data_IF_003820052451
#
_entry.id   IF_003820052451
#
_cell.length_a   1.000
_cell.length_b   1.000
_cell.length_c   1.000
_cell.angle_alpha   90.00
_cell.angle_beta   90.00
_cell.angle_gamma   90.00
#
_symmetry.space_group_name_H-M   'P 1'
#
loop_
_entity.id
_entity.type
_entity.pdbx_description
1 polymer ?
#
# COMPACT_ATOMS: atom_id res chain seq x y z
N UNK A 1 -7.28 -0.78 27.94
CA UNK A 1 -7.12 -2.55 27.19
C UNK A 1 -8.24 -1.90 26.16
N UNK A 2 -8.11 -0.59 24.96
CA UNK A 2 -8.88 -0.94 24.29
C UNK A 2 -8.64 -1.86 22.85
N UNK A 3 -9.03 -2.85 22.56
CA UNK A 3 -9.04 -4.01 21.09
C UNK A 3 -9.18 -2.69 20.43
N UNK A 4 -7.63 -3.16 19.72
CA UNK A 4 -7.83 -2.62 17.88
C UNK A 4 -8.26 -3.38 17.10
N UNK A 5 -9.70 -3.29 16.81
CA UNK A 5 -10.65 -3.92 15.76
C UNK A 5 -9.94 -3.54 14.55
N UNK A 6 -8.92 -4.23 13.71
CA UNK A 6 -9.12 -4.26 12.08
C UNK A 6 -10.05 -3.48 11.41
N UNK A 7 -10.66 -2.83 11.53
CA UNK A 7 -11.23 -2.15 10.63
C UNK A 7 -11.12 -0.92 10.04
N UNK A 8 -10.83 -0.92 8.74
CA UNK A 8 -10.09 0.94 8.33
C UNK A 8 -11.57 1.17 8.55
N UNK A 9 -11.76 2.38 9.34
CA UNK A 9 -13.14 3.39 9.26
C UNK A 9 -12.69 3.21 8.00
N UNK A 10 -14.13 3.41 7.44
CA UNK A 10 -14.42 3.98 6.60
C UNK A 10 -14.60 5.57 6.24
N UNK A 11 -13.13 5.98 5.06
CA UNK A 11 -13.03 7.64 4.78
C UNK A 11 -14.74 7.98 4.82
N UNK A 12 -14.86 8.80 5.86
CA UNK A 12 -16.63 8.83 6.06
C UNK A 12 -17.16 9.87 4.50
N UNK A 13 -18.29 9.48 3.90
CA UNK A 13 -18.93 9.99 2.32
C UNK A 13 -18.24 11.41 2.26
N UNK A 14 -17.47 11.47 1.58
CA UNK A 14 -16.64 12.59 0.72
C UNK A 14 -17.67 12.24 -0.32
N UNK A 15 -18.34 13.52 -0.33
CA UNK A 15 -19.62 13.66 -1.01
C UNK A 15 -18.88 14.01 -2.87
N UNK A 16 -18.96 13.36 -3.62
CA UNK A 16 -19.16 13.12 -4.92
C UNK A 16 -19.77 12.05 -5.22
N UNK A 17 -21.35 12.37 -5.44
CA UNK A 17 -21.67 10.89 -5.69
C UNK A 17 -21.61 10.37 -7.55
N UNK A 18 -21.12 9.80 -7.44
CA UNK A 18 -21.71 8.93 -9.37
C UNK A 18 -22.57 7.95 -8.49
N UNK A 19 -23.33 7.72 -9.12
CA UNK A 19 -24.50 6.57 -9.11
C UNK A 19 -24.03 5.68 -9.33
N UNK A 20 -24.20 4.83 -8.01
CA UNK A 20 -23.39 3.14 -8.23
C UNK A 20 -24.43 2.09 -9.29
N UNK A 21 -25.93 2.96 -9.27
CA UNK A 21 -26.63 2.22 -10.45
C UNK A 21 -25.89 1.63 -11.58
N UNK A 22 -25.14 2.39 -11.80
CA UNK A 22 -24.51 2.73 -13.50
C UNK A 22 -23.06 2.51 -13.25
N UNK A 23 -22.56 1.14 -12.35
CA UNK A 23 -20.91 0.68 -12.62
C UNK A 23 -21.53 -0.50 -13.33
N UNK A 24 -21.18 -0.03 -14.41
CA UNK A 24 -21.28 -1.69 -14.92
C UNK A 24 -19.75 -2.39 -15.71
N UNK A 25 -19.18 -2.97 -15.25
CA UNK A 25 -17.66 -3.03 -15.60
C UNK A 25 -17.47 -3.62 -17.36
N UNK A 26 -18.57 -4.02 -17.92
CA UNK A 26 -18.62 -4.52 -19.22
C UNK A 26 -18.55 -2.82 -20.24
N UNK A 27 -18.86 -1.47 -19.85
CA UNK A 27 -19.19 -0.73 -19.93
C UNK A 27 -17.98 0.08 -19.88
N UNK A 28 -17.04 0.43 -18.75
CA UNK A 28 -15.32 0.69 -18.53
C UNK A 28 -14.58 0.54 -19.81
N UNK A 29 -14.90 -0.59 -20.60
CA UNK A 29 -13.88 -1.20 -21.74
C UNK A 29 -13.14 0.06 -22.83
N UNK A 30 -14.42 0.63 -23.16
CA UNK A 30 -14.15 2.13 -24.07
C UNK A 30 -13.48 3.44 -24.46
N UNK A 31 -13.45 3.51 -22.99
CA UNK A 31 -13.07 5.24 -22.52
C UNK A 31 -11.86 5.59 -21.88
N UNK A 32 -10.82 4.63 -21.96
CA UNK A 32 -9.55 4.97 -21.25
C UNK A 32 -8.55 4.70 -22.47
N UNK A 33 -8.79 5.01 -23.35
CA UNK A 33 -6.94 5.38 -23.90
C UNK A 33 -6.94 6.48 -23.09
N UNK A 34 -5.80 6.40 -22.75
CA UNK A 34 -4.74 6.86 -22.13
C UNK A 34 -3.65 7.90 -23.31
N UNK A 35 -4.19 8.83 -24.04
CA UNK A 35 -3.53 10.14 -24.37
C UNK A 35 -2.57 10.62 -22.99
N UNK A 36 -2.16 10.05 -22.09
CA UNK A 36 -0.69 10.64 -21.29
C UNK A 36 0.66 10.17 -21.95
N UNK A 37 1.57 10.99 -21.55
CA UNK A 37 2.79 10.40 -22.57
C UNK A 37 3.36 9.45 -21.34
N UNK A 38 3.71 8.69 -21.79
CA UNK A 38 4.72 7.53 -20.77
C UNK A 38 5.75 8.27 -20.09
N UNK A 39 5.58 8.76 -18.89
CA UNK A 39 6.47 9.15 -17.86
C UNK A 39 7.30 8.04 -17.04
N UNK A 40 7.55 6.81 -18.23
CA UNK A 40 8.19 5.56 -17.97
C UNK A 40 9.48 5.85 -18.70
N UNK A 41 10.60 6.79 -19.11
CA UNK A 41 11.56 6.12 -20.01
C UNK A 41 12.95 7.31 -19.31
N UNK A 42 13.41 8.32 -20.02
CA UNK A 42 14.55 8.67 -19.83
C UNK A 42 15.06 9.32 -18.49
N UNK A 43 14.16 9.84 -17.77
CA UNK A 43 14.42 10.52 -16.73
C UNK A 43 15.55 9.64 -15.12
N UNK A 44 15.64 8.21 -15.17
CA UNK A 44 16.21 7.34 -14.35
C UNK A 44 17.11 6.85 -15.14
N UNK A 45 17.42 6.73 -16.33
CA UNK A 45 18.39 6.47 -16.79
C UNK A 45 19.65 7.54 -16.88
N UNK A 46 19.17 9.03 -16.67
CA UNK A 46 20.49 9.50 -16.87
C UNK A 46 20.75 10.31 -15.18
N UNK A 47 20.83 9.65 -14.44
CA UNK A 47 21.64 9.86 -13.44
C UNK A 47 23.07 8.75 -13.44
N UNK A 48 23.44 9.51 -13.16
CA UNK A 48 25.19 8.52 -13.29
C UNK A 48 25.24 8.00 -11.30
N UNK A 49 25.05 6.60 -11.69
CA UNK A 49 25.04 5.67 -10.31
C UNK A 49 24.04 5.26 -9.66
N UNK A 50 22.93 5.56 -10.15
CA UNK A 50 21.56 4.95 -10.01
C UNK A 50 21.18 3.68 -10.71
N UNK A 51 21.68 2.88 -10.33
CA UNK A 51 21.41 0.64 -10.30
C UNK A 51 20.53 1.08 -9.72
N UNK A 52 19.32 1.53 -9.46
CA UNK A 52 17.90 1.00 -9.36
C UNK A 52 17.53 -0.13 -10.46
N UNK A 53 17.50 -1.03 -9.69
CA UNK A 53 17.43 -2.76 -10.57
C UNK A 53 16.23 -2.46 -11.08
N UNK A 54 16.20 -2.60 -12.64
CA UNK A 54 14.92 -2.39 -13.91
C UNK A 54 13.81 -3.28 -13.14
N UNK A 55 12.74 -2.77 -13.23
CA UNK A 55 11.47 -3.52 -13.18
C UNK A 55 11.83 -5.04 -13.50
N UNK A 56 12.48 -5.81 -12.61
CA UNK A 56 12.81 -7.78 -12.99
C UNK A 56 11.36 -8.19 -13.17
N UNK A 57 11.33 -8.63 -14.00
CA UNK A 57 10.46 -9.71 -14.43
C UNK A 57 10.90 -10.45 -13.70
N UNK A 58 10.11 -11.44 -12.64
CA UNK A 58 10.89 -12.89 -12.07
C UNK A 58 11.65 -13.01 -12.31
N UNK A 59 12.76 -13.13 -12.13
CA UNK A 59 13.75 -13.90 -12.30
C UNK A 59 13.32 -15.53 -11.45
N UNK A 60 13.46 -16.45 -11.98
CA UNK A 60 13.42 -17.51 -11.19
C UNK A 60 14.68 -17.40 -10.11
N UNK A 61 14.20 -16.84 -8.90
CA UNK A 61 14.96 -17.02 -7.65
C UNK A 61 16.18 -18.15 -7.76
N UNK A 62 17.05 -17.73 -8.39
CA UNK A 62 18.57 -18.54 -8.30
C UNK A 62 19.61 -17.59 -7.18
N UNK A 63 19.04 -18.13 -5.63
CA UNK A 63 20.20 -18.13 -4.77
C UNK A 63 19.86 -16.75 -3.98
N UNK A 64 18.92 -17.22 -3.21
CA UNK A 64 19.24 -16.35 -1.53
C UNK A 64 17.48 -16.32 -1.39
N UNK A 65 16.92 -17.72 -0.86
CA UNK A 65 16.49 -17.60 0.15
C UNK A 65 16.69 -17.03 1.69
N UNK A 66 15.99 -16.11 1.73
CA UNK A 66 15.90 -15.47 2.91
C UNK A 66 15.11 -16.74 3.78
N UNK A 67 15.67 -17.57 4.50
CA UNK A 67 15.17 -18.45 4.97
C UNK A 67 14.04 -17.51 6.71
N UNK A 68 12.43 -18.05 5.87
CA UNK A 68 12.07 -17.23 6.94
C UNK A 68 11.95 -17.99 8.63
N UNK A 69 11.90 -17.41 10.03
CA UNK A 69 12.34 -18.03 10.92
C UNK A 69 11.25 -18.58 11.22
N UNK A 70 10.96 -19.67 12.44
CA UNK A 70 10.22 -21.00 12.69
C UNK A 70 8.90 -19.85 12.36
N UNK A 71 8.39 -19.25 13.22
CA UNK A 71 7.49 -18.18 13.32
C UNK A 71 6.96 -17.89 11.92
N UNK A 72 7.85 -17.16 10.94
CA UNK A 72 7.37 -16.25 10.25
C UNK A 72 6.95 -17.49 9.29
N UNK A 73 7.64 -18.68 9.05
CA UNK A 73 7.25 -19.78 8.40
C UNK A 73 5.57 -20.75 8.90
N UNK A 74 5.29 -20.40 10.22
CA UNK A 74 4.22 -20.94 10.45
C UNK A 74 3.28 -19.83 9.82
N UNK A 75 3.35 -18.87 10.35
CA UNK A 75 2.35 -17.37 9.90
C UNK A 75 2.05 -17.93 7.91
N UNK A 76 3.21 -18.07 7.34
CA UNK A 76 3.29 -18.21 5.95
C UNK A 76 2.23 -19.42 5.32
N UNK A 77 2.79 -20.67 6.07
CA UNK A 77 2.09 -21.62 6.11
C UNK A 77 0.81 -21.51 6.38
N UNK A 78 0.04 -21.03 7.48
CA UNK A 78 -1.10 -21.10 7.94
C UNK A 78 -2.41 -20.65 6.86
N UNK A 79 -2.28 -19.73 5.87
CA UNK A 79 -3.44 -20.39 4.89
C UNK A 79 -3.47 -21.19 3.84
N UNK A 80 -2.56 -22.14 3.66
CA UNK A 80 -2.07 -23.75 3.07
C UNK A 80 -2.88 -24.54 4.00
N UNK A 81 -2.86 -24.36 5.08
CA UNK A 81 -4.10 -25.57 6.42
C UNK A 81 -5.22 -25.10 6.38
N UNK A 82 -5.26 -23.93 6.73
CA UNK A 82 -6.21 -23.24 7.51
C UNK A 82 -7.71 -23.14 5.97
N UNK A 83 -8.64 -22.89 6.45
CA UNK A 83 -9.75 -22.42 5.18
C UNK A 83 -9.72 -20.78 5.13
N UNK A 84 -9.26 -20.71 3.71
CA UNK A 84 -8.85 -19.25 3.50
C UNK A 84 -9.71 -18.67 3.13
N UNK A 85 -11.72 -18.95 3.27
CA UNK A 85 -12.62 -18.22 3.58
C UNK A 85 -12.61 -17.69 4.80
N UNK A 86 -11.84 -17.94 6.42
CA UNK A 86 -12.06 -17.91 7.29
C UNK A 86 -10.53 -17.43 8.14
N UNK A 87 -9.43 -17.92 7.75
CA UNK A 87 -8.27 -17.48 7.94
C UNK A 87 -7.96 -15.80 8.32
N UNK A 88 -7.34 -15.41 9.40
CA UNK A 88 -7.01 -14.15 9.58
C UNK A 88 -5.52 -14.15 10.00
N UNK A 89 -5.09 -13.24 9.56
CA UNK A 89 -3.93 -12.27 9.87
C UNK A 89 -3.81 -11.19 10.49
N UNK A 90 -3.03 -11.53 11.90
CA UNK A 90 -2.96 -10.79 13.12
C UNK A 90 -1.44 -10.30 12.75
N UNK A 91 -1.44 -8.88 12.29
CA UNK A 91 0.05 -8.10 12.36
C UNK A 91 0.88 -7.87 13.63
N UNK A 92 0.22 -8.45 14.87
CA UNK A 92 0.44 -8.07 16.22
C UNK A 92 0.96 -9.30 16.49
N UNK A 93 0.92 -10.82 15.85
CA UNK A 93 1.44 -12.27 16.01
C UNK A 93 2.89 -11.60 16.19
N UNK A 94 3.37 -12.58 16.97
CA UNK A 94 4.92 -12.65 17.25
C UNK A 94 5.61 -13.44 16.13
N UNK A 95 6.74 -12.75 15.00
CA UNK A 95 7.38 -13.04 13.91
C UNK A 95 6.20 -12.71 12.83
N UNK A 96 5.39 -12.28 12.32
CA UNK A 96 4.61 -11.85 11.33
C UNK A 96 5.39 -10.56 10.78
N UNK A 97 6.86 -9.82 11.60
CA UNK A 97 7.33 -8.73 10.86
C UNK A 97 8.08 -9.87 10.14
N UNK A 98 8.68 -10.32 9.60
CA UNK A 98 9.89 -11.68 8.65
C UNK A 98 8.84 -12.02 7.88
N UNK A 99 6.98 -12.35 7.66
CA UNK A 99 6.50 -12.45 6.81
C UNK A 99 6.20 -10.83 6.22
N UNK A 100 6.37 -9.88 6.45
CA UNK A 100 6.19 -8.36 6.32
C UNK A 100 7.19 -8.22 5.09
N UNK A 101 8.91 -8.33 5.42
CA UNK A 101 9.51 -8.12 5.25
C UNK A 101 9.52 -9.40 3.85
N UNK A 102 9.32 -10.43 4.00
CA UNK A 102 9.87 -11.03 2.77
C UNK A 102 8.39 -11.24 1.52
N UNK A 103 7.27 -10.43 1.69
CA UNK A 103 6.01 -11.03 1.42
C UNK A 103 5.60 -9.60 1.27
N UNK A 104 5.38 -8.46 1.97
CA UNK A 104 4.86 -7.45 1.79
C UNK A 104 5.41 -6.22 1.45
N UNK A 105 7.01 -6.26 1.63
CA UNK A 105 8.01 -5.30 1.16
C UNK A 105 8.27 -5.48 -0.38
N UNK A 106 8.76 -6.43 -0.91
CA UNK A 106 8.83 -6.60 -1.91
C UNK A 106 8.06 -6.74 -3.19
N UNK A 107 6.43 -6.87 -3.12
CA UNK A 107 5.33 -7.78 -3.46
C UNK A 107 4.26 -6.11 -3.85
N UNK A 108 4.31 -5.01 -2.34
CA UNK A 108 3.49 -4.00 -2.14
C UNK A 108 4.15 -3.02 -1.96
N UNK A 109 5.11 -2.55 -0.80
CA UNK A 109 5.95 -1.45 -0.02
C UNK A 109 7.06 -1.09 -1.22
N UNK A 110 7.61 -1.87 -1.80
CA UNK A 110 7.99 -1.50 -3.00
C UNK A 110 8.40 -0.64 -3.75
N UNK A 111 7.07 -1.22 -4.69
CA UNK A 111 6.34 -0.14 -5.87
C UNK A 111 6.05 1.23 -5.96
N UNK A 112 5.56 1.55 -4.40
CA UNK A 112 4.84 2.52 -4.09
C UNK A 112 6.34 3.58 -3.67
N UNK A 113 6.95 2.71 -2.54
CA UNK A 113 8.08 3.22 -2.28
C UNK A 113 8.83 3.82 -3.63
N UNK A 114 9.08 3.36 -4.23
CA UNK A 114 9.66 3.57 -5.82
C UNK A 114 9.21 4.85 -6.24
N UNK A 115 7.67 4.49 -6.84
CA UNK A 115 7.20 5.93 -6.84
C UNK A 115 7.46 7.44 -6.35
N UNK A 116 7.55 7.20 -4.49
CA UNK A 116 7.36 7.80 -3.55
C UNK A 116 9.10 8.48 -4.02
N UNK A 117 10.11 7.79 -4.32
CA UNK A 117 11.44 7.86 -4.29
C UNK A 117 11.87 8.91 -5.91
N UNK A 118 11.06 8.49 -6.99
CA UNK A 118 10.74 9.21 -7.95
C UNK A 118 10.62 10.62 -7.80
N UNK A 119 9.89 10.93 -7.05
CA UNK A 119 8.82 11.99 -6.76
C UNK A 119 10.24 12.99 -5.81
N UNK A 120 10.56 12.14 -4.81
CA UNK A 120 11.39 12.83 -3.63
C UNK A 120 12.78 13.31 -4.06
N UNK A 121 13.09 12.97 -5.40
CA UNK A 121 14.53 13.10 -5.52
C UNK A 121 14.14 14.36 -6.25
N UNK A 122 13.36 14.77 -6.53
CA UNK A 122 12.93 16.14 -7.85
C UNK A 122 12.89 17.10 -6.82
N UNK A 123 12.84 16.95 -5.61
CA UNK A 123 13.00 18.03 -4.55
C UNK A 123 13.86 19.06 -4.32
N UNK A 124 14.07 19.95 -4.32
CA UNK A 124 15.64 20.31 -3.84
C UNK A 124 15.97 20.34 -2.90
N UNK A 125 17.12 20.25 -2.13
CA UNK A 125 17.76 19.79 -0.96
C UNK A 125 18.68 21.25 -0.87
N UNK A 126 18.61 21.31 0.64
CA UNK A 126 19.66 21.54 1.20
C UNK A 126 20.86 20.91 2.12
N UNK A 127 21.72 21.17 2.17
CA UNK A 127 22.91 20.83 3.53
C UNK A 127 22.25 20.38 4.44
N UNK A 128 22.49 19.45 5.36
CA UNK A 128 21.37 19.22 6.42
C UNK A 128 20.18 18.91 6.68
N UNK A 129 19.70 18.38 5.43
CA UNK A 129 18.48 18.10 5.35
C UNK A 129 17.65 16.79 6.12
N UNK A 130 16.16 17.38 7.05
CA UNK A 130 15.99 16.60 7.83
C UNK A 130 14.44 15.99 7.56
N UNK A 131 14.61 14.82 7.04
CA UNK A 131 13.60 13.77 6.39
C UNK A 131 13.06 12.92 7.65
N UNK A 132 11.24 12.91 7.73
CA UNK A 132 10.65 12.28 9.01
C UNK A 132 9.63 11.23 7.73
N UNK A 133 9.71 9.94 8.24
CA UNK A 133 9.14 8.78 7.32
C UNK A 133 8.35 8.01 8.82
N UNK A 134 7.01 8.64 8.11
CA UNK A 134 5.56 8.22 9.30
C UNK A 134 4.77 7.00 8.74
N UNK A 135 4.93 5.98 9.63
CA UNK A 135 4.36 4.55 9.47
C UNK A 135 5.52 3.66 8.24
N UNK A 136 6.81 3.91 9.16
CA UNK A 136 8.08 3.34 8.57
C UNK A 136 8.24 1.61 8.38
N UNK A 137 7.21 1.23 9.25
CA UNK A 137 7.28 -0.22 9.28
C UNK A 137 8.73 -0.69 9.88
N UNK A 138 9.06 -1.81 8.53
CA UNK A 138 10.54 -2.56 8.63
C UNK A 138 11.71 -1.74 8.27
N UNK A 139 11.37 -0.34 7.79
CA UNK A 139 12.56 0.57 7.00
C UNK A 139 12.38 0.73 6.57
N UNK A 140 11.44 0.32 5.77
CA UNK A 140 11.25 0.26 3.55
C UNK A 140 10.49 1.55 3.56
N UNK A 141 10.96 2.51 2.97
CA UNK A 141 11.89 2.90 2.27
C UNK A 141 12.92 3.53 2.85
N UNK A 142 12.68 4.38 4.47
CA UNK A 142 13.76 5.03 4.94
C UNK A 142 15.26 4.29 4.77
N UNK A 143 15.73 3.23 5.21
CA UNK A 143 16.67 2.65 4.91
C UNK A 143 17.59 2.99 3.61
N UNK A 144 16.35 2.50 2.31
CA UNK A 144 17.52 3.43 1.09
C UNK A 144 17.35 4.23 0.84
N UNK A 145 16.59 5.61 1.67
CA UNK A 145 16.94 6.44 1.64
C UNK A 145 18.00 6.95 2.29
N UNK A 146 18.65 6.66 3.49
CA UNK A 146 19.43 6.68 4.41
C UNK A 146 20.85 6.14 3.54
N UNK A 147 20.68 5.02 2.97
CA UNK A 147 22.35 4.66 2.14
C UNK A 147 22.36 5.77 0.73
N UNK A 148 21.38 6.41 0.21
CA UNK A 148 21.39 7.05 -0.91
C UNK A 148 21.88 7.98 -0.67
N UNK A 149 21.29 8.97 0.25
CA UNK A 149 21.16 10.56 0.93
C UNK A 149 23.00 10.53 1.58
N UNK A 150 23.36 9.41 2.44
CA UNK A 150 24.57 9.57 2.73
C UNK A 150 24.10 10.34 4.20
N UNK A 151 25.31 11.43 4.53
CA UNK A 151 25.81 11.37 5.67
C UNK A 151 25.07 13.56 5.74
N UNK A 152 24.75 13.61 4.32
CA UNK A 152 23.86 15.27 4.12
C UNK A 152 22.78 15.30 4.22
N UNK A 153 21.83 14.18 5.25
CA UNK A 153 20.65 13.91 5.54
C UNK A 153 20.20 13.37 6.81
N UNK A 154 19.67 14.30 7.78
CA UNK A 154 19.20 12.75 8.72
C UNK A 154 17.99 12.50 8.46
N UNK A 155 17.68 11.30 8.99
CA UNK A 155 16.44 10.50 8.49
C UNK A 155 16.09 10.26 9.98
N UNK A 156 14.98 10.32 9.79
CA UNK A 156 14.03 9.61 11.35
C UNK A 156 12.56 8.97 10.95
N UNK A 157 12.48 7.50 11.15
CA UNK A 157 11.47 6.54 10.98
C UNK A 157 10.54 6.85 12.18
N UNK A 158 9.44 6.71 12.01
CA UNK A 158 8.30 6.48 13.10
C UNK A 158 6.78 5.37 12.78
N UNK A 159 6.91 5.06 13.69
CA UNK A 159 5.62 3.43 13.99
C UNK A 159 5.11 3.08 14.88
N UNK A 160 4.06 3.08 15.33
CA UNK A 160 3.43 2.50 16.57
C UNK A 160 4.05 0.60 16.76
N UNK A 161 4.19 0.48 15.69
CA UNK A 161 4.58 -1.19 15.44
C UNK A 161 6.08 -1.61 16.15
N UNK A 162 5.53 -1.88 17.04
CA UNK A 162 7.26 -1.64 17.98
C UNK A 162 8.07 -2.71 17.45
N UNK A 163 8.03 -4.42 17.25
CA UNK A 163 8.33 -5.22 16.84
C UNK A 163 9.29 -4.96 14.99
N UNK A 164 8.55 -4.17 14.36
CA UNK A 164 8.89 -3.47 12.80
C UNK A 164 10.14 -2.58 13.31
N UNK A 165 10.04 -1.66 13.94
CA UNK A 165 10.65 -0.06 14.51
C UNK A 165 11.82 -1.61 15.00
N UNK A 166 12.12 -2.68 16.14
CA UNK A 166 13.03 -2.96 16.83
C UNK A 166 14.02 -3.47 15.71
N UNK A 167 12.81 -4.15 14.06
CA UNK A 167 13.85 -4.34 13.25
C UNK A 167 14.65 -3.93 12.29
N UNK A 168 13.47 -2.71 11.92
CA UNK A 168 14.28 -1.41 11.02
C UNK A 168 15.89 -0.90 11.95
N UNK A 169 15.62 -1.20 13.21
CA UNK A 169 17.21 -0.58 14.31
C UNK A 169 17.89 -1.61 14.18
N UNK A 170 17.62 -2.75 14.06
CA UNK A 170 18.76 -3.80 14.01
C UNK A 170 19.25 -4.05 12.52
N UNK A 171 18.65 -3.40 11.49
CA UNK A 171 19.15 -3.47 10.30
C UNK A 171 19.92 -2.24 9.46
N UNK A 172 19.70 -1.27 10.26
CA UNK A 172 19.90 -0.15 10.47
C UNK A 172 21.79 -0.18 10.90
N UNK A 173 21.94 -0.94 12.20
CA UNK A 173 22.87 -1.10 12.68
C UNK A 173 23.70 -1.96 11.64
N UNK A 174 23.34 -3.00 11.40
CA UNK A 174 23.81 -4.30 10.71
C UNK A 174 24.42 -3.23 9.73
N UNK A 175 23.58 -2.57 9.13
CA UNK A 175 24.30 -1.86 7.62
C UNK A 175 25.14 -0.51 8.33
N UNK A 176 25.68 -0.37 9.38
CA UNK A 176 26.24 0.88 9.84
C UNK A 176 25.59 2.16 9.69
N UNK A 177 24.38 2.54 9.31
CA UNK A 177 24.18 3.95 8.50
C UNK A 177 24.25 4.41 9.93
N UNK A 178 24.47 5.54 10.19
CA UNK A 178 24.76 6.81 10.97
C UNK A 178 23.56 8.23 10.84
N UNK A 179 22.99 7.75 9.53
CA UNK A 179 21.92 8.79 9.48
C UNK A 179 20.89 8.89 9.46
N UNK A 180 20.24 7.75 10.26
CA UNK A 180 19.54 7.22 10.31
C UNK A 180 18.90 6.68 11.83
N UNK A 181 17.49 6.97 12.63
CA UNK A 181 16.94 6.42 13.66
C UNK A 181 15.65 6.06 13.68
N UNK A 182 14.92 5.10 13.94
CA UNK A 182 13.65 4.59 14.11
C UNK A 182 13.23 4.55 15.68
N UNK A 183 11.98 5.27 15.86
CA UNK A 183 11.10 5.12 17.31
C UNK A 183 9.81 4.30 16.92
N UNK A 184 9.38 4.23 17.86
CA UNK A 184 8.20 3.72 18.03
C UNK A 184 7.41 4.89 18.87
N UNK A 185 6.68 5.56 17.97
CA UNK A 185 5.53 6.53 18.40
C UNK A 185 4.69 6.67 17.39
N UNK A 186 3.61 7.60 17.99
CA UNK A 186 2.21 8.17 17.21
C UNK A 186 2.53 9.06 16.33
N UNK A 187 2.11 9.79 14.86
CA UNK A 187 2.11 10.85 14.72
C UNK A 187 1.49 12.09 15.50
N UNK A 188 0.11 11.35 15.85
CA UNK A 188 -0.82 12.05 16.48
C UNK A 188 -0.09 12.95 18.09
N UNK A 189 0.40 12.14 18.36
CA UNK A 189 0.53 12.03 20.36
C UNK A 189 2.02 12.20 20.67
N UNK A 190 2.80 12.30 19.99
CA UNK A 190 4.50 12.26 20.19
C UNK A 190 5.07 13.61 20.55
N UNK A 191 6.02 13.51 20.90
CA UNK A 191 7.19 14.70 21.71
C UNK A 191 8.15 15.14 20.58
N UNK A 192 8.23 14.80 19.12
CA UNK A 192 8.84 15.58 18.54
C UNK A 192 8.60 16.49 18.16
N UNK A 193 10.14 17.61 18.35
CA UNK A 193 9.95 18.43 17.67
C UNK A 193 8.63 19.32 16.69
N UNK A 194 7.96 20.13 17.15
CA UNK A 194 7.74 20.81 15.84
C UNK A 194 8.33 21.54 14.66
N UNK A 195 8.01 21.85 13.45
CA UNK A 195 8.10 22.36 12.48
C UNK A 195 9.74 22.48 12.14
N UNK A 196 10.49 20.84 12.55
CA UNK A 196 12.02 20.82 12.45
C UNK A 196 11.96 19.66 11.21
N UNK A 197 11.28 19.30 10.53
CA UNK A 197 11.25 18.07 9.06
C UNK A 197 11.28 19.09 8.14
N UNK A 198 12.35 19.22 7.56
CA UNK A 198 12.04 19.87 5.46
C UNK A 198 11.28 18.88 5.04
N UNK A 199 10.57 17.62 5.10
CA UNK A 199 10.18 16.75 4.52
C UNK A 199 9.55 15.53 5.36
N UNK A 200 8.51 15.41 4.84
CA UNK A 200 7.80 13.50 5.96
C UNK A 200 6.86 13.10 4.92
N UNK A 201 7.95 11.76 4.70
CA UNK A 201 7.13 10.82 3.50
C UNK A 201 6.34 9.81 4.46
N UNK A 202 5.08 9.42 3.65
CA UNK A 202 3.86 8.44 4.39
C UNK A 202 4.61 7.41 3.36
N UNK A 203 4.46 6.48 3.23
CA UNK A 203 4.15 5.47 1.95
C UNK A 203 3.50 3.94 2.43
N UNK A 204 2.25 4.43 1.85
CA UNK A 204 1.06 3.53 2.46
C UNK A 204 0.62 3.53 3.79
N UNK A 205 0.97 4.07 4.42
CA UNK A 205 0.70 4.11 6.12
C UNK A 205 -0.75 5.33 5.98
N UNK A 206 -1.22 6.28 5.47
CA UNK A 206 -2.48 7.23 5.63
C UNK A 206 -3.20 5.96 5.61
N UNK A 207 -3.80 5.15 4.75
CA UNK A 207 -4.68 4.10 4.76
C UNK A 207 -5.24 3.35 6.20
N UNK A 208 -3.49 3.26 6.92
CA UNK A 208 -3.97 2.22 8.13
C UNK A 208 -4.08 3.09 9.45
N UNK A 209 -4.11 4.47 9.61
CA UNK A 209 -4.55 5.31 10.38
C UNK A 209 -5.60 4.81 11.22
N UNK A 210 -6.32 5.22 12.05
CA UNK A 210 -7.34 5.21 12.46
C UNK A 210 -8.18 6.78 12.34
N UNK A 211 -7.59 7.65 12.49
CA UNK A 211 -8.16 9.34 12.07
C UNK A 211 -6.72 9.63 10.90
N UNK A 212 -6.89 9.29 9.83
CA UNK A 212 -6.28 9.94 8.59
C UNK A 212 -6.17 11.45 9.02
N UNK A 213 -7.20 12.49 9.48
CA UNK A 213 -7.16 13.49 9.57
C UNK A 213 -6.18 13.99 10.84
N UNK A 214 -6.32 13.45 11.89
CA UNK A 214 -5.45 13.39 12.90
C UNK A 214 -3.94 13.58 12.15
N UNK A 215 -3.68 12.37 11.66
CA UNK A 215 -2.44 11.79 11.08
C UNK A 215 -1.15 13.08 10.41
N UNK A 216 -2.44 13.36 9.64
CA UNK A 216 -2.25 14.66 8.47
C UNK A 216 -1.82 15.46 9.67
N UNK A 217 -2.72 16.06 10.51
CA UNK A 217 -2.49 17.18 11.65
C UNK A 217 -1.27 17.26 12.39
N UNK A 218 -1.07 15.89 12.88
CA UNK A 218 0.26 15.29 13.04
C UNK A 218 1.81 16.03 12.04
N UNK A 219 1.45 15.39 11.02
CA UNK A 219 2.37 15.38 9.60
C UNK A 219 2.38 17.42 9.53
N UNK A 220 1.11 17.61 9.63
CA UNK A 220 1.83 19.21 8.99
C UNK A 220 2.17 20.06 10.44
N UNK A 221 2.12 19.70 12.21
CA UNK A 221 2.47 19.87 12.70
C UNK A 221 4.35 20.01 12.52
N UNK A 222 4.38 18.87 12.85
CA UNK A 222 6.09 18.32 12.34
C UNK A 222 7.04 18.53 11.33
N UNK A 223 6.07 18.97 9.99
CA UNK A 223 6.80 20.03 8.99
C UNK A 223 6.67 20.99 9.31
N UNK A 224 8.45 22.16 8.49
CA UNK A 224 8.54 23.29 8.79
C UNK A 224 7.46 24.16 7.86
N UNK A 225 7.42 25.38 8.05
CA UNK A 225 6.73 26.22 7.39
C UNK A 225 8.01 25.68 5.87
N UNK A 226 6.69 26.21 4.35
CA UNK A 226 7.81 25.80 3.08
C UNK A 226 8.03 24.08 3.00
N UNK A 227 7.94 23.36 4.04
CA UNK A 227 8.62 22.10 3.96
C UNK A 227 6.90 21.07 3.24
N UNK A 228 8.03 19.95 2.42
CA UNK A 228 7.38 18.89 1.90
C UNK A 228 6.52 17.79 2.59
N UNK A 229 5.08 17.05 1.96
CA UNK A 229 4.55 16.49 2.43
C UNK A 229 4.36 14.93 1.12
N UNK A 230 5.29 13.89 1.12
CA UNK A 230 4.90 12.71 0.42
C UNK A 230 3.90 11.83 0.44
N UNK A 231 3.27 11.54 0.18
CA UNK A 231 1.84 10.37 0.42
C UNK A 231 1.76 9.01 -0.58
N UNK A 232 1.98 7.99 -0.74
CA UNK A 232 1.60 7.28 -1.36
C UNK A 232 0.21 6.25 -1.37
N UNK A 233 -0.64 5.52 -2.27
CA UNK A 233 -1.17 4.99 -1.82
C UNK A 233 -2.05 4.36 -3.10
N UNK A 234 -2.43 2.98 -2.53
CA UNK A 234 -3.68 2.28 -3.67
C UNK A 234 -4.59 3.14 -4.73
N UNK A 235 -4.58 3.19 -5.65
CA UNK A 235 -5.90 3.71 -6.02
C UNK A 235 -7.46 2.53 -5.77
N UNK A 236 -8.79 3.43 -6.17
CA UNK A 236 -10.08 2.55 -6.43
C UNK A 236 -10.49 1.32 -6.53
N UNK A 237 -9.46 2.02 -8.39
CA UNK A 237 -9.36 0.53 -9.43
C UNK A 237 -8.36 -0.93 -9.13
N UNK A 238 -7.44 -0.74 -8.27
CA UNK A 238 -6.62 -1.46 -7.64
C UNK A 238 -7.29 -2.97 -7.31
N UNK A 239 -6.55 -3.89 -7.89
CA UNK A 239 -7.50 -5.16 -8.01
C UNK A 239 -8.53 -5.29 -9.05
N UNK A 240 -8.76 -4.79 -9.59
CA UNK A 240 -10.40 -4.69 -10.73
C UNK A 240 -10.65 -5.50 -11.16
N UNK A 241 -9.63 -6.47 -11.88
CA UNK A 241 -9.72 -7.74 -12.36
C UNK A 241 -10.48 -9.25 -11.56
N UNK A 242 -10.21 -8.53 -9.99
CA UNK A 242 -10.41 -9.49 -8.67
C UNK A 242 -12.23 -8.80 -9.00
N UNK A 243 -12.38 -7.56 -8.29
CA UNK A 243 -13.63 -7.18 -8.23
C UNK A 243 -14.60 -7.17 -9.69
N UNK A 244 -14.36 -6.91 -10.79
CA UNK A 244 -15.10 -7.44 -11.71
C UNK A 244 -15.38 -9.42 -12.03
N UNK A 245 -14.56 -9.77 -11.47
CA UNK A 245 -15.16 -11.39 -11.06
C UNK A 245 -15.71 -11.52 -9.77
N UNK A 246 -15.69 -11.01 -8.89
CA UNK A 246 -16.22 -10.99 -7.86
C UNK A 246 -17.97 -10.26 -8.43
N UNK A 247 -17.88 -9.36 -9.19
CA UNK A 247 -19.04 -8.64 -9.37
C UNK A 247 -20.16 -9.41 -10.56
N UNK A 248 -19.25 -9.80 -11.36
CA UNK A 248 -20.06 -10.65 -12.11
C UNK A 248 -20.50 -12.11 -11.31
N UNK A 249 -20.24 -12.69 -10.43
CA UNK A 249 -20.39 -13.93 -9.92
C UNK A 249 -22.08 -13.30 -8.99
N UNK A 250 -21.40 -12.38 -8.24
CA UNK A 250 -22.76 -11.49 -7.66
C UNK A 250 -24.04 -11.53 -8.46
N UNK A 251 -23.84 -11.05 -9.65
CA UNK A 251 -24.71 -10.80 -10.57
C UNK A 251 -25.51 -11.84 -11.37
N UNK A 252 -24.67 -12.94 -11.44
CA UNK A 252 -25.08 -14.18 -12.35
C UNK A 252 -25.74 -15.03 -11.15
N UNK A 253 -25.35 -14.75 -9.95
CA UNK A 253 -26.05 -16.11 -8.72
C UNK A 253 -27.13 -14.77 -8.13
N UNK A 254 -27.84 -13.55 -9.14
CA UNK A 254 -28.48 -12.63 -8.42
C UNK A 254 -28.81 -12.16 -6.90
N UNK A 255 -27.19 -12.16 -6.80
CA UNK A 255 -27.38 -11.74 -4.63
C UNK A 255 -26.84 -10.27 -5.40
N UNK A 256 -28.05 -9.51 -4.84
CA UNK A 256 -28.56 -7.73 -5.42
C UNK A 256 -27.79 -7.21 -3.90
N UNK A 257 -28.12 -7.59 -2.70
CA UNK A 257 -27.56 -6.94 -1.90
C UNK A 257 -26.32 -6.88 -1.31
N UNK A 258 -25.69 -7.89 -1.83
CA UNK A 258 -24.39 -8.22 -1.90
C UNK A 258 -23.50 -7.40 -2.83
N UNK A 259 -23.98 -7.03 -4.35
CA UNK A 259 -23.56 -6.45 -5.28
C UNK A 259 -23.83 -4.79 -4.94
N UNK A 260 -24.57 -4.36 -4.25
CA UNK A 260 -24.92 -2.78 -3.14
C UNK A 260 -23.86 -2.65 -2.51
N UNK A 261 -23.60 -4.30 -1.65
CA UNK A 261 -22.91 -3.70 -0.58
C UNK A 261 -21.13 -3.96 -0.98
N UNK A 262 -21.00 -4.51 -2.11
CA UNK A 262 -19.53 -4.47 -3.01
C UNK A 262 -19.00 -3.17 -3.76
N UNK A 263 -20.38 -2.85 -4.03
CA UNK A 263 -20.50 -1.07 -4.70
C UNK A 263 -20.35 -0.12 -3.88
N UNK A 264 -20.60 0.21 -2.65
CA UNK A 264 -20.44 0.89 -1.63
C UNK A 264 -19.10 0.68 -1.37
N UNK A 265 -18.24 -0.47 -0.83
CA UNK A 265 -16.68 -0.63 -0.55
C UNK A 265 -16.02 0.19 -1.65
N UNK A 266 -15.99 -0.61 -3.15
CA UNK A 266 -15.66 -0.35 -4.03
C UNK A 266 -15.34 1.64 -3.99
N UNK A 267 -16.57 2.25 -3.61
CA UNK A 267 -16.92 3.68 -3.79
C UNK A 267 -16.36 4.38 -2.39
N UNK A 268 -15.42 3.85 -1.38
CA UNK A 268 -15.09 4.38 -0.55
C UNK A 268 -13.40 4.20 -0.47
N UNK A 269 -13.18 3.35 -1.15
CA UNK A 269 -11.54 3.02 -1.91
C UNK A 269 -11.06 4.77 -2.38
N UNK A 270 -9.70 5.05 -2.04
CA UNK A 270 -9.19 6.47 -2.63
C UNK A 270 -9.30 6.74 -4.21
N UNK A 271 -9.81 7.36 -3.87
CA UNK A 271 -9.61 8.16 -5.45
C UNK A 271 -8.99 9.80 -6.01
N UNK A 272 -8.02 10.37 -6.88
CA UNK A 272 -7.10 11.19 -6.85
C UNK A 272 -7.98 12.11 -5.78
N UNK A 273 -8.94 12.97 -6.41
CA UNK A 273 -10.11 14.08 -6.20
C UNK A 273 -9.87 13.76 -4.87
N UNK A 274 -10.36 12.80 -4.18
CA UNK A 274 -10.84 12.72 -2.36
C UNK A 274 -9.94 12.82 -1.39
N UNK A 275 -8.51 11.77 -2.08
CA UNK A 275 -6.91 12.86 -1.26
C UNK A 275 -6.63 13.89 -1.62
N UNK A 276 -6.53 14.75 -2.60
CA UNK A 276 -6.38 16.14 -2.67
C UNK A 276 -6.95 16.95 -2.07
N UNK A 277 -8.25 16.45 -1.80
CA UNK A 277 -9.30 17.08 -0.89
C UNK A 277 -9.08 16.82 0.24
N UNK A 278 -8.37 15.70 1.05
CA UNK A 278 -8.42 15.68 2.71
C UNK A 278 -7.02 16.12 3.09
N UNK A 279 -6.13 16.26 1.74
CA UNK A 279 -4.69 16.78 2.38
C UNK A 279 -5.18 18.42 2.37
N UNK A 280 -5.95 18.49 1.52
CA UNK A 280 -6.10 20.08 1.45
C UNK A 280 -6.90 20.93 2.58
N UNK A 281 -7.87 19.83 3.14
CA UNK A 281 -8.66 19.61 4.61
C UNK A 281 -7.62 20.19 5.78
N UNK A 282 -6.48 19.55 5.97
CA UNK A 282 -6.12 19.34 6.71
C UNK A 282 -4.41 20.23 6.58
N UNK A 283 -4.58 21.53 6.18
CA UNK A 283 -3.87 22.62 5.96
C UNK A 283 -2.45 22.32 5.02
N UNK A 284 -2.53 21.52 4.33
CA UNK A 284 -1.66 21.62 3.20
C UNK A 284 -2.57 22.00 1.84
N UNK A 285 -1.13 22.51 1.11
CA UNK A 285 -1.40 23.05 -0.30
C UNK A 285 -0.64 21.57 -1.25
N UNK A 286 -1.84 21.33 -2.22
CA UNK A 286 -1.32 20.00 -2.88
C UNK A 286 -0.64 20.22 -4.24
N UNK A 287 0.73 20.19 -4.65
CA UNK A 287 1.99 20.67 -5.63
C UNK A 287 1.68 19.95 -6.41
N UNK A 288 1.41 18.65 -6.27
CA UNK A 288 1.16 17.60 -7.67
C UNK A 288 0.94 16.44 -6.97
N UNK A 289 0.18 15.79 -8.14
CA UNK A 289 -0.13 14.11 -8.16
C UNK A 289 0.94 13.53 -9.33
N UNK A 290 1.52 12.19 -8.51
CA UNK A 290 1.60 11.70 -9.87
C UNK A 290 1.13 10.60 -9.61
N UNK A 291 1.17 9.17 -10.99
CA UNK A 291 0.23 7.99 -11.16
C UNK A 291 1.07 7.00 -11.68
N UNK A 292 1.36 5.87 -11.54
CA UNK A 292 1.59 5.10 -12.19
C UNK A 292 0.85 3.56 -11.71
N UNK A 293 0.84 2.55 -12.16
CA UNK A 293 -0.15 1.04 -12.40
C UNK A 293 1.66 0.27 -12.34
N UNK A 294 1.52 -0.86 -11.03
CA UNK A 294 2.56 -1.75 -11.13
C UNK A 294 1.25 -3.37 -11.76
N UNK A 295 2.19 -4.10 -11.51
CA UNK A 295 0.82 -5.43 -12.06
C UNK A 295 1.75 -6.31 -10.89
N UNK A 296 1.04 -7.08 -9.90
CA UNK A 296 1.22 -7.72 -8.60
C UNK A 296 0.76 -9.05 -9.82
N UNK A 297 1.74 -10.32 -9.69
CA UNK A 297 1.25 -11.36 -10.40
C UNK A 297 1.69 -12.52 -8.92
N UNK A 298 0.44 -13.53 -9.72
CA UNK A 298 0.22 -14.88 -8.96
C UNK A 298 0.49 -16.26 -10.02
N UNK A 299 1.31 -17.47 -9.81
CA UNK A 299 1.45 -18.16 -10.39
C UNK A 299 -0.56 -19.05 -10.74
N UNK A 300 -1.16 -18.50 -9.64
CA UNK A 300 -2.58 -19.21 -10.26
C UNK A 300 -3.26 -18.25 -9.11
N UNK A 301 -4.64 -18.36 -9.54
CA UNK A 301 -5.84 -17.90 -8.72
C UNK A 301 -5.79 -19.10 -7.09
N UNK A 302 -5.39 -19.69 -6.79
CA UNK A 302 -5.12 -20.13 -5.67
C UNK A 302 -4.40 -19.79 -4.49
N UNK A 303 -3.41 -19.69 -5.45
CA UNK A 303 -2.11 -18.63 -4.93
C UNK A 303 -2.45 -17.17 -4.04
N UNK A 304 -2.96 -16.40 -5.37
CA UNK A 304 -3.69 -15.52 -5.20
C UNK A 304 -4.61 -15.42 -3.31
N UNK A 305 -5.58 -16.10 -3.92
CA UNK A 305 -6.70 -16.12 -2.66
C UNK A 305 -6.34 -16.61 -1.12
N UNK A 306 -5.20 -17.14 -1.29
CA UNK A 306 -4.16 -18.06 -0.22
C UNK A 306 -3.25 -17.14 0.22
N UNK A 307 -2.66 -16.03 -0.34
CA UNK A 307 -0.93 -15.12 -0.08
C UNK A 307 -1.71 -14.27 1.32
N UNK A 308 -0.73 -14.61 2.14
CA UNK A 308 -0.92 -13.59 3.41
C UNK A 308 -1.30 -11.85 2.89
N UNK A 309 -0.32 -11.83 1.76
CA UNK A 309 -0.51 -10.13 1.25
C UNK A 309 -2.12 -10.27 0.92
N UNK A 310 -2.56 -11.18 0.13
CA UNK A 310 -4.18 -10.29 -0.25
C UNK A 310 -5.13 -10.78 0.99
N UNK A 311 -4.61 -11.76 1.65
CA UNK A 311 -5.96 -12.16 2.98
C UNK A 311 -5.64 -10.91 4.18
N UNK A 312 -4.66 -10.22 4.20
CA UNK A 312 -4.66 -9.03 4.91
C UNK A 312 -4.88 -8.01 4.59
N UNK A 313 -4.53 -7.69 3.39
CA UNK A 313 -5.24 -6.00 2.67
C UNK A 313 -6.33 -6.13 2.01
N UNK A 314 -7.09 -7.12 1.59
CA UNK A 314 -8.22 -7.27 0.62
C UNK A 314 -8.90 -7.87 0.71
N UNK A 315 -8.69 -9.22 1.20
CA UNK A 315 -9.83 -10.37 0.98
C UNK A 315 -10.85 -10.59 2.47
N UNK A 316 -10.29 -9.82 3.46
CA UNK A 316 -10.72 -10.19 4.93
C UNK A 316 -12.15 -9.28 4.78
N UNK A 317 -11.71 -8.26 4.33
CA UNK A 317 -13.07 -7.08 4.12
C UNK A 317 -14.36 -7.17 3.22
N UNK A 318 -13.53 -8.23 1.96
CA UNK A 318 -14.56 -8.71 1.04
C UNK A 318 -14.97 -9.84 1.33
N UNK A 319 -14.60 -10.64 1.82
CA UNK A 319 -15.37 -11.83 2.55
C UNK A 319 -16.77 -11.02 3.60
N UNK A 320 -16.32 -10.46 4.41
CA UNK A 320 -17.44 -10.09 5.16
C UNK A 320 -18.66 -9.52 4.82
N UNK A 321 -18.43 -8.90 3.49
CA UNK A 321 -19.45 -8.74 2.58
C UNK A 321 -20.65 -9.74 2.32
N UNK A 322 -20.27 -11.08 2.66
CA UNK A 322 -21.30 -12.00 2.51
C UNK A 322 -21.12 -12.91 3.93
N UNK A 323 -22.00 -12.43 4.71
CA UNK A 323 -21.99 -13.09 6.27
C UNK A 323 -22.26 -14.73 6.31
N UNK A 324 -22.90 -14.97 5.22
CA UNK A 324 -23.32 -16.48 5.43
C UNK A 324 -21.89 -17.52 4.55
N UNK A 325 -22.09 -18.29 4.97
CA UNK A 325 -20.65 -19.32 5.00
C UNK A 325 -20.91 -19.97 4.07
N UNK A 326 -22.15 -20.33 3.68
CA UNK A 326 -22.46 -21.21 2.59
C UNK A 326 -22.64 -20.28 0.75
N UNK A 327 -23.36 -19.25 1.28
CA UNK A 327 -23.34 -18.22 0.63
C UNK A 327 -22.17 -17.98 0.10
N UNK A 328 -20.95 -17.27 0.92
CA UNK A 328 -19.45 -16.89 0.87
C UNK A 328 -18.93 -18.06 -0.23
N UNK A 329 -18.91 -19.25 0.43
CA UNK A 329 -18.12 -20.35 -0.06
C UNK A 329 -18.82 -20.63 -1.69
N UNK A 330 -19.78 -20.82 -2.29
CA UNK A 330 -20.56 -20.78 -3.09
C UNK A 330 -19.87 -19.18 -4.14
N UNK A 331 -20.11 -18.42 -3.82
CA UNK A 331 -20.11 -17.31 -4.73
C UNK A 331 -18.17 -17.15 -4.46
N UNK A 332 -17.45 -17.37 -3.78
CA UNK A 332 -15.27 -17.76 -3.87
C UNK A 332 -15.08 -18.79 -4.91
N UNK A 333 -15.90 -19.85 -4.62
CA UNK A 333 -15.43 -21.08 -5.85
C UNK A 333 -15.27 -20.39 -7.32
N UNK A 334 -16.74 -19.61 -6.99
CA UNK A 334 -17.35 -19.17 -8.59
C UNK A 334 -16.27 -18.15 -9.38
N UNK A 335 -15.68 -17.59 -8.18
CA UNK A 335 -14.63 -16.47 -8.37
C UNK A 335 -13.45 -17.08 -8.70
N UNK A 336 -13.17 -17.75 -7.83
CA UNK A 336 -11.96 -18.41 -8.26
C UNK A 336 -11.75 -19.13 -9.28
N UNK A 337 -12.91 -19.73 -10.10
CA UNK A 337 -12.90 -20.17 -11.61
C UNK A 337 -13.27 -19.40 -12.26
N UNK A 338 -13.54 -18.06 -12.11
CA UNK A 338 -13.56 -16.93 -13.50
C UNK A 338 -12.07 -16.86 -13.16
N UNK A 339 -11.85 -16.37 -12.54
CA UNK A 339 -9.88 -16.01 -12.29
C UNK A 339 -9.23 -16.98 -12.99
N UNK A 340 -9.99 -18.51 -13.03
CA UNK A 340 -8.75 -19.77 -13.58
C UNK A 340 -9.28 -19.42 -15.26
N UNK A 341 -10.28 -19.13 -15.35
CA UNK A 341 -10.49 -19.13 -17.13
C UNK A 341 -9.65 -17.94 -17.32
N UNK A 342 -9.72 -16.58 -16.58
CA UNK A 342 -8.88 -15.30 -17.02
C UNK A 342 -7.26 -15.88 -17.38
N UNK A 343 -6.95 -16.67 -16.11
CA UNK A 343 -5.27 -16.93 -16.01
C UNK A 343 -4.60 -17.62 -17.28
N UNK A 344 -5.44 -18.76 -17.30
CA UNK A 344 -5.81 -19.54 -18.73
C UNK A 344 -5.72 -18.83 -20.09
N UNK A 345 -6.41 -17.88 -20.11
CA UNK A 345 -6.72 -17.28 -21.36
C UNK A 345 -4.68 -15.94 -21.72
N UNK A 346 -4.17 -15.76 -20.23
CA UNK A 346 -3.24 -14.79 -20.67
C UNK A 346 -1.97 -15.60 -19.96
N UNK A 347 -1.97 -16.75 -20.48
CA UNK A 347 -0.67 -17.75 -20.41
C UNK A 347 -0.73 -18.99 -19.01
N UNK A 348 -1.42 -18.64 -18.18
CA UNK A 348 -1.46 -19.23 -16.46
C UNK A 348 -1.36 -18.57 -15.76
N UNK A 349 -0.54 -17.31 -15.56
CA UNK A 349 -0.39 -16.50 -14.63
C UNK A 349 -1.62 -15.39 -14.23
N UNK A 350 -1.96 -15.27 -12.89
CA UNK A 350 -2.90 -14.26 -12.46
C UNK A 350 -2.12 -13.01 -12.22
N UNK A 351 -2.78 -12.21 -13.36
CA UNK A 351 -2.35 -10.28 -12.97
C UNK A 351 -3.36 -9.55 -12.61
N UNK A 352 -2.71 -9.01 -11.85
CA UNK A 352 -4.04 -7.97 -11.15
C UNK A 352 -3.05 -6.37 -11.45
N UNK A 353 -3.90 -5.75 -11.93
CA UNK A 353 -3.40 -4.08 -11.81
C UNK A 353 -3.44 -3.35 -10.29
N UNK A 354 -2.29 -2.82 -9.95
CA UNK A 354 -2.45 -1.86 -9.12
C UNK A 354 -1.92 -0.23 -9.28
N UNK A 355 -3.00 0.58 -9.68
CA UNK A 355 -2.89 1.87 -10.04
C UNK A 355 -2.40 2.24 -8.55
N UNK A 356 -1.09 3.27 -8.40
CA UNK A 356 -0.69 4.03 -7.65
C UNK A 356 -0.83 5.19 -7.69
N UNK A 357 -0.96 6.58 -6.41
CA UNK A 357 -0.96 7.23 -6.49
C UNK A 357 0.25 7.96 -5.34
N UNK A 358 0.88 8.98 -6.29
CA UNK A 358 1.72 9.87 -5.24
C UNK A 358 1.39 11.45 -5.41
N UNK A 359 1.03 11.27 -4.27
CA UNK A 359 0.70 13.35 -3.62
C UNK A 359 2.06 14.20 -3.30
N UNK A 360 2.17 15.20 -3.99
CA UNK A 360 3.24 16.13 -3.20
C UNK A 360 2.21 17.17 -2.92
N UNK A 361 2.49 17.81 -1.38
CA UNK A 361 1.84 18.80 -0.82
C UNK A 361 3.32 19.79 0.18
N UNK A 362 2.66 20.91 0.15
CA UNK A 362 3.48 21.63 1.31
C UNK A 362 2.96 22.50 2.50
N UNK A 363 3.60 22.54 3.42
CA UNK A 363 3.03 23.21 4.19
C UNK A 363 3.15 24.69 4.00
N UNK A 364 2.29 25.68 3.76
CA UNK A 364 2.67 26.86 3.50
C UNK A 364 2.31 28.03 5.01
#
# INVERSE_FOLDING_TARGET
>A
MAGFDNRYPPLGPLGGGQDWDDWDPTRARSGYTSHLPAVGGPLLSAMPGLDLPSPVAPQRAAGGQQSLSPAGLAVSARAEVEDYLTVRYDTREPGFVEVYEAVFVPQWSRPFGQLLLSVLLTLQRDTGWQLLDVGCATGYPTLELARFLGQDCDLAGIDIWEEAVLFARRRASEEWLRNVSFLVADVVTNDLPQGSFDTITCNLGLTSFEDPVAALGGMWRLLREGGQLLLTMPLQSAMREFLDSYYLTLRDLKLQDYMHTLGKHIASRPTIAAVSKLVERSGFTVMRTVTDTFTLRFPDPHAFLRSPLMQTLYLAELREIIPDMTIRRLVFNEVERRLTARAHVAGGELAMSVPMLCVSASRM
#
